data_IF_006102482719
#
_entry.id   IF_006102482719
#
_cell.length_a   1.000
_cell.length_b   1.000
_cell.length_c   1.000
_cell.angle_alpha   90.00
_cell.angle_beta   90.00
_cell.angle_gamma   90.00
#
_symmetry.space_group_name_H-M   'P 1'
#
loop_
_entity.id
_entity.type
_entity.pdbx_description
1 polymer ?
#
# COMPACT_ATOMS: atom_id res chain seq x y z
N UNK A 1 3.00 2.19 4.57
CA UNK A 1 1.92 1.09 4.14
C UNK A 1 2.19 -0.24 4.55
N UNK A 2 3.39 -0.80 5.61
CA UNK A 2 3.50 -1.86 6.42
C UNK A 2 4.58 -1.57 7.00
N UNK A 3 4.65 -2.22 8.43
CA UNK A 3 5.37 -2.30 9.28
C UNK A 3 7.22 -2.65 8.68
N UNK A 4 6.93 -3.16 7.62
CA UNK A 4 8.36 -3.82 6.94
C UNK A 4 9.16 -2.54 5.92
N UNK A 5 8.22 -1.65 5.73
CA UNK A 5 9.17 -0.41 5.47
C UNK A 5 9.05 0.86 6.52
N UNK A 6 9.76 0.46 7.39
CA UNK A 6 10.13 1.97 8.20
C UNK A 6 11.22 2.14 7.57
N UNK A 7 12.28 1.66 7.34
CA UNK A 7 13.64 2.50 6.42
C UNK A 7 13.80 3.09 7.40
N UNK A 8 14.03 4.87 6.91
CA UNK A 8 14.68 5.48 7.49
C UNK A 8 13.56 6.76 7.87
N UNK A 9 12.44 6.02 8.89
CA UNK A 9 11.38 6.76 9.17
C UNK A 9 11.66 7.54 10.26
N UNK A 10 12.48 6.81 11.56
CA UNK A 10 13.34 7.66 12.65
C UNK A 10 14.32 8.79 12.63
N UNK A 11 14.73 8.57 11.47
CA UNK A 11 16.04 9.68 11.16
C UNK A 11 15.22 10.68 10.35
N UNK A 12 14.59 11.05 9.54
CA UNK A 12 13.54 11.85 9.21
C UNK A 12 12.36 12.28 10.16
N UNK A 13 11.97 12.00 11.20
CA UNK A 13 11.36 12.39 12.36
C UNK A 13 12.20 13.01 13.17
N UNK A 14 13.16 12.54 13.00
CA UNK A 14 14.21 13.15 14.43
C UNK A 14 14.76 14.85 13.54
N UNK A 15 15.18 14.48 12.12
CA UNK A 15 15.71 15.99 11.78
C UNK A 15 14.80 16.38 11.44
N UNK A 16 13.76 16.11 10.67
CA UNK A 16 12.57 17.29 10.33
C UNK A 16 11.75 17.19 10.69
N UNK A 17 11.24 16.78 12.20
CA UNK A 17 10.27 17.34 13.19
C UNK A 17 9.19 16.70 12.83
N UNK A 18 9.00 15.80 11.77
CA UNK A 18 8.01 15.53 11.20
C UNK A 18 6.85 14.71 12.27
N UNK A 19 5.85 14.44 11.49
CA UNK A 19 4.64 13.09 12.60
C UNK A 19 5.18 12.05 11.64
N UNK A 20 5.01 10.88 12.31
CA UNK A 20 4.78 9.56 12.10
C UNK A 20 3.73 9.20 12.21
N UNK A 21 3.06 8.67 10.90
CA UNK A 21 1.80 7.96 11.00
C UNK A 21 1.75 6.63 10.27
N UNK A 22 1.54 5.25 11.48
CA UNK A 22 1.66 3.96 10.85
C UNK A 22 0.29 2.98 11.22
N UNK A 23 0.32 2.54 10.36
CA UNK A 23 -1.51 1.20 10.42
C UNK A 23 -1.39 1.02 11.83
N UNK A 24 -2.18 1.00 12.87
CA UNK A 24 -2.91 0.33 14.17
C UNK A 24 -2.63 -0.65 14.40
N UNK A 25 -2.78 -1.59 13.07
CA UNK A 25 -2.70 -2.88 13.47
C UNK A 25 -1.31 -3.47 13.27
N UNK A 26 -0.10 -2.84 12.58
CA UNK A 26 1.10 -3.11 12.69
C UNK A 26 2.18 -2.52 13.91
N UNK A 27 1.53 -1.31 14.23
CA UNK A 27 2.15 -0.38 15.43
C UNK A 27 2.85 -1.20 16.45
N UNK A 28 2.28 -2.19 17.28
CA UNK A 28 3.20 -2.61 17.84
C UNK A 28 4.15 -3.42 17.65
N UNK A 29 4.18 -3.92 16.49
CA UNK A 29 5.48 -4.74 15.76
C UNK A 29 6.46 -3.82 15.13
N UNK A 30 6.51 -2.73 14.88
CA UNK A 30 7.19 -1.43 14.64
C UNK A 30 8.26 -1.16 15.58
N UNK A 31 9.72 -0.91 15.21
CA UNK A 31 10.87 -0.62 16.17
C UNK A 31 10.89 0.98 15.89
N UNK A 32 9.75 1.19 16.17
CA UNK A 32 9.46 3.13 15.88
C UNK A 32 8.45 4.04 16.96
N UNK A 33 8.66 4.63 17.72
CA UNK A 33 7.68 5.37 18.29
C UNK A 33 6.88 6.41 17.19
N UNK A 34 5.72 5.92 16.36
CA UNK A 34 4.60 6.46 16.32
C UNK A 34 4.33 7.80 16.76
N UNK A 35 4.28 8.84 16.08
CA UNK A 35 3.43 10.40 16.44
C UNK A 35 1.55 10.09 16.67
N UNK A 36 1.19 8.72 15.56
CA UNK A 36 -0.22 8.54 15.56
C UNK A 36 -0.14 7.34 14.81
N UNK A 37 -1.38 6.74 15.53
CA UNK A 37 -1.37 5.41 14.27
C UNK A 37 -2.60 5.75 13.44
N UNK A 38 -2.89 4.96 12.47
CA UNK A 38 -4.12 5.14 11.47
C UNK A 38 -4.94 3.64 11.35
N UNK A 39 -6.62 4.22 11.24
CA UNK A 39 -6.77 2.67 10.35
C UNK A 39 -7.61 2.82 9.44
N UNK A 40 -8.35 2.11 8.97
CA UNK A 40 -8.92 1.71 7.75
C UNK A 40 -9.99 3.20 7.64
N UNK A 41 -9.71 3.36 6.20
CA UNK A 41 -11.10 4.67 5.64
C UNK A 41 -10.67 5.86 6.60
N UNK A 42 -9.43 6.27 7.29
CA UNK A 42 -9.07 7.34 7.56
C UNK A 42 -8.49 8.41 7.28
N UNK A 43 -9.05 9.62 6.91
CA UNK A 43 -8.12 10.41 6.21
C UNK A 43 -7.25 11.19 6.82
N UNK A 44 -5.60 10.78 6.10
CA UNK A 44 -4.07 11.68 6.71
C UNK A 44 -4.14 13.00 6.09
N UNK A 45 -3.05 13.48 6.94
CA UNK A 45 -2.97 15.02 6.46
C UNK A 45 -2.64 15.14 5.05
N UNK A 46 -2.85 16.24 4.37
CA UNK A 46 -2.48 16.10 2.88
C UNK A 46 -3.20 15.51 2.16
N UNK A 47 -4.65 15.11 2.34
CA UNK A 47 -5.60 14.22 1.56
C UNK A 47 -5.82 13.33 0.94
N UNK A 48 -4.89 12.33 2.12
CA UNK A 48 -4.36 10.88 1.78
C UNK A 48 -5.61 10.16 2.54
N UNK A 49 -6.49 9.13 1.76
CA UNK A 49 -7.39 8.17 2.54
C UNK A 49 -6.02 6.67 2.66
N UNK A 50 -6.43 6.41 3.72
CA UNK A 50 -5.74 5.11 4.20
C UNK A 50 -6.72 4.17 3.79
N UNK A 51 -6.45 2.83 2.91
CA UNK A 51 -7.34 2.15 2.71
C UNK A 51 -6.50 0.37 3.38
N UNK A 52 -6.79 -0.06 4.09
CA UNK A 52 -6.61 -1.61 4.95
C UNK A 52 -6.74 -2.64 3.74
N UNK A 53 -6.12 -2.98 3.44
CA UNK A 53 -5.72 -4.31 2.76
C UNK A 53 -5.94 -5.90 3.20
N UNK A 54 -6.72 -6.80 3.40
CA UNK A 54 -7.15 -7.89 4.11
C UNK A 54 -5.80 -8.76 3.34
N UNK A 55 -5.61 -9.94 3.92
CA UNK A 55 -5.17 -10.55 3.69
C UNK A 55 -3.68 -10.81 2.93
N UNK A 56 -2.95 -9.52 3.38
CA UNK A 56 -1.46 -9.35 2.84
C UNK A 56 -0.55 -10.10 4.00
N UNK A 57 1.14 -9.52 3.34
CA UNK A 57 1.86 -9.46 4.14
C UNK A 57 1.58 -9.65 5.81
N UNK A 58 1.08 -8.52 5.85
CA UNK A 58 0.96 -7.91 7.64
C UNK A 58 -0.41 -7.39 7.30
N UNK A 59 -1.14 -7.69 8.42
CA UNK A 59 -2.33 -7.40 9.49
C UNK A 59 -2.37 -5.52 9.10
N UNK A 60 -1.53 -4.87 9.08
CA UNK A 60 -1.78 -3.40 8.85
C UNK A 60 -1.03 -3.03 7.53
N UNK A 61 -1.05 -3.96 6.17
CA UNK A 61 -0.75 -3.52 5.04
C UNK A 61 -1.84 -2.71 4.81
N UNK A 62 -1.63 -1.70 4.30
CA UNK A 62 -2.63 -0.51 3.68
C UNK A 62 -2.18 0.02 2.32
N UNK A 63 -2.84 0.72 1.26
CA UNK A 63 -2.77 1.55 0.03
C UNK A 63 -2.83 2.87 0.71
N UNK A 64 -2.37 4.03 -0.01
CA UNK A 64 -3.12 5.42 0.42
C UNK A 64 -3.44 5.65 -0.84
N UNK A 65 -4.37 6.62 -0.85
CA UNK A 65 -4.78 7.22 -1.75
C UNK A 65 -4.73 8.32 -2.02
N UNK A 66 -4.26 9.42 -3.12
CA UNK A 66 -4.65 10.29 -3.18
C UNK A 66 -5.33 10.86 -4.16
N UNK A 67 -6.49 11.57 -3.85
CA UNK A 67 -7.76 11.98 -4.60
C UNK A 67 -7.44 13.32 -5.20
N UNK A 68 -6.38 13.40 -6.34
CA UNK A 68 -5.88 14.76 -6.97
C UNK A 68 -5.68 14.36 -8.09
N UNK A 69 -6.27 15.01 -9.33
CA UNK A 69 -6.27 14.99 -10.55
C UNK A 69 -7.00 14.10 -10.65
N UNK A 70 -5.45 12.92 -11.56
CA UNK A 70 -6.57 12.04 -12.42
C UNK A 70 -6.60 10.69 -11.04
N UNK A 71 -6.06 10.60 -9.91
CA UNK A 71 -5.96 9.74 -8.42
C UNK A 71 -4.62 9.21 -8.94
N UNK A 72 -4.12 8.37 -7.80
CA UNK A 72 -2.74 8.13 -7.71
C UNK A 72 -3.23 6.95 -6.09
N UNK A 73 -2.88 5.88 -6.81
CA UNK A 73 -3.18 4.58 -5.71
C UNK A 73 -1.59 4.68 -5.63
N UNK A 74 -1.43 4.58 -4.31
CA UNK A 74 0.24 4.12 -3.58
C UNK A 74 0.26 3.00 -2.86
N UNK A 75 0.99 1.85 -3.11
CA UNK A 75 0.91 0.23 -2.82
C UNK A 75 2.27 0.34 -2.32
N UNK A 76 2.36 -0.56 -0.91
CA UNK A 76 3.95 -1.01 -0.81
C UNK A 76 4.64 -2.15 -1.09
N UNK A 77 3.73 -3.22 -0.16
CA UNK A 77 4.53 -4.66 -0.82
C UNK A 77 3.32 -5.61 -1.57
N UNK A 78 2.03 -4.50 -1.18
CA UNK A 78 0.87 -5.34 -1.68
C UNK A 78 0.91 -5.51 -3.24
N UNK A 79 1.82 -4.87 -3.91
CA UNK A 79 1.57 -4.77 -5.76
C UNK A 79 3.09 -4.47 -6.03
N UNK A 80 3.75 -5.64 -6.61
CA UNK A 80 5.05 -5.19 -7.10
C UNK A 80 5.33 -4.66 -8.69
N UNK A 81 5.82 -3.85 -9.32
CA UNK A 81 5.88 -3.09 -10.76
C UNK A 81 6.70 -3.88 -11.41
N UNK A 82 6.81 -5.42 -11.52
CA UNK A 82 6.93 -6.49 -12.27
C UNK A 82 7.01 -6.91 -13.30
N UNK A 83 6.87 -7.94 -14.33
CA UNK A 83 7.57 -6.54 -14.97
C UNK A 83 7.17 -5.04 -15.66
N UNK A 84 8.20 -4.39 -16.14
CA UNK A 84 7.80 -2.97 -16.07
C UNK A 84 6.51 -2.97 -16.91
N UNK A 85 5.42 -2.20 -16.77
CA UNK A 85 3.97 -1.85 -17.42
C UNK A 85 3.21 -2.84 -16.77
N UNK A 86 3.62 -3.94 -15.77
CA UNK A 86 2.63 -4.94 -14.74
C UNK A 86 2.60 -4.45 -13.54
N UNK A 87 1.54 -5.78 -13.18
CA UNK A 87 1.79 -6.09 -11.41
C UNK A 87 2.17 -7.39 -11.35
N UNK A 88 2.53 -7.69 -10.51
CA UNK A 88 2.74 -9.33 -9.64
C UNK A 88 2.47 -8.62 -7.97
N UNK A 89 2.40 -10.40 -7.21
CA UNK A 89 2.56 -10.56 -5.77
C UNK A 89 3.97 -10.97 -5.51
N UNK A 90 4.52 -10.68 -4.19
CA UNK A 90 5.42 -11.11 -3.60
C UNK A 90 5.40 -12.94 -3.79
N UNK A 91 6.33 -13.62 -3.47
CA UNK A 91 5.96 -15.09 -3.28
C UNK A 91 5.00 -15.45 -2.33
N UNK A 92 4.39 -16.52 -2.66
CA UNK A 92 3.32 -17.00 -2.23
C UNK A 92 3.54 -17.04 -0.12
N UNK A 93 4.70 -17.68 -0.19
CA UNK A 93 5.26 -17.98 1.48
C UNK A 93 5.63 -16.64 2.37
N UNK A 94 5.55 -15.82 1.42
CA UNK A 94 5.42 -14.19 2.57
C UNK A 94 3.91 -13.95 2.85
N UNK A 95 2.82 -14.65 2.36
CA UNK A 95 0.96 -14.26 2.59
C UNK A 95 0.77 -15.46 4.06
N UNK A 96 0.35 -14.91 4.48
CA UNK A 96 -0.68 -16.18 5.70
C UNK A 96 -1.32 -17.67 4.73
N UNK A 97 -2.39 -16.19 3.81
CA UNK A 97 -2.75 -17.26 2.65
C UNK A 97 -2.89 -17.03 1.72
N UNK A 98 -2.21 -17.07 0.85
CA UNK A 98 -1.85 -16.72 -0.50
C UNK A 98 -3.43 -17.49 -1.42
N UNK A 99 -3.93 -17.46 -1.55
CA UNK A 99 -5.24 -18.02 -2.23
C UNK A 99 -5.83 -16.61 -1.88
N UNK A 100 -6.39 -15.95 -0.99
CA UNK A 100 -6.99 -14.97 -0.43
C UNK A 100 -6.32 -13.51 -1.24
N UNK A 101 -5.00 -13.59 -0.53
CA UNK A 101 -4.53 -12.47 -1.15
C UNK A 101 -5.10 -11.33 -2.56
N UNK A 102 -5.29 -11.96 -3.60
CA UNK A 102 -6.61 -11.18 -4.71
C UNK A 102 -7.51 -10.28 -4.64
N UNK A 103 -8.25 -11.57 -3.63
CA UNK A 103 -9.34 -10.59 -3.16
C UNK A 103 -9.33 -9.43 -2.01
N UNK A 104 -8.36 -9.06 -1.25
CA UNK A 104 -7.95 -8.11 -0.47
C UNK A 104 -7.82 -7.60 -1.48
N UNK A 105 -6.55 -7.00 -2.50
CA UNK A 105 -6.72 -6.28 -3.51
C UNK A 105 -7.79 -5.51 -4.07
N UNK A 106 -8.81 -6.49 -4.28
CA UNK A 106 -9.92 -5.90 -4.92
C UNK A 106 -10.58 -4.35 -4.56
N UNK A 107 -10.50 -4.29 -3.12
CA UNK A 107 -10.59 -3.22 -2.33
C UNK A 107 -10.39 -2.07 -3.36
N UNK A 108 -9.34 -2.27 -3.99
CA UNK A 108 -8.57 -0.84 -5.09
C UNK A 108 -9.10 -0.51 -6.03
N UNK A 109 -10.84 -1.32 -6.52
CA UNK A 109 -10.95 -1.23 -7.39
C UNK A 109 -12.26 -0.04 -7.55
N UNK A 110 -12.37 -0.07 -6.29
CA UNK A 110 -13.53 0.67 -5.94
C UNK A 110 -13.03 2.02 -5.95
N UNK A 111 -11.70 2.58 -6.06
CA UNK A 111 -11.11 3.90 -6.15
C UNK A 111 -11.12 4.26 -7.57
N UNK A 112 -11.05 5.44 -8.09
CA UNK A 112 -10.54 5.76 -9.16
C UNK A 112 -9.09 6.56 -9.28
N UNK A 113 -8.43 5.89 -9.98
CA UNK A 113 -6.92 6.42 -9.97
C UNK A 113 -6.51 6.13 -11.58
N UNK A 114 -5.50 7.08 -11.96
CA UNK A 114 -4.55 6.56 -12.53
C UNK A 114 -3.37 6.46 -12.48
N UNK A 115 -2.89 7.38 -11.36
CA UNK A 115 -0.96 6.71 -11.17
C UNK A 115 -1.39 5.11 -10.05
N UNK A 116 0.04 4.19 -10.26
CA UNK A 116 -0.11 3.21 -9.23
C UNK A 116 1.56 3.59 -9.20
N UNK A 117 1.69 3.88 -7.37
CA UNK A 117 3.21 4.12 -7.28
C UNK A 117 3.33 2.78 -6.25
N UNK A 118 4.61 1.87 -6.50
CA UNK A 118 4.66 1.04 -5.83
C UNK A 118 5.86 0.98 -4.82
N UNK A 119 6.25 0.10 -3.71
CA UNK A 119 7.18 0.07 -3.43
C UNK A 119 8.76 -0.62 -4.34
N UNK A 120 8.07 -1.40 -4.66
CA UNK A 120 9.32 -2.46 -5.72
C UNK A 120 8.96 -2.53 -6.73
N UNK A 121 9.86 -2.44 -8.21
CA UNK A 121 9.76 -2.25 -9.81
C UNK A 121 9.47 -1.36 -9.97
N UNK A 122 8.51 -0.99 -11.54
CA UNK A 122 8.46 0.50 -12.06
C UNK A 122 6.86 0.85 -11.63
N UNK A 123 6.67 1.92 -11.20
CA UNK A 123 5.20 2.51 -11.14
C UNK A 123 4.65 2.76 -12.48
N UNK A 124 3.65 2.71 -12.17
CA UNK A 124 2.62 3.04 -13.39
C UNK A 124 1.76 4.47 -13.41
N UNK A 125 2.35 5.72 -13.46
CA UNK A 125 2.17 6.89 -13.91
C UNK A 125 0.84 7.24 -14.45
N UNK A 126 0.44 6.13 -15.34
CA UNK A 126 -0.72 6.59 -16.05
C UNK A 126 -1.23 4.87 -16.38
N UNK A 127 -2.99 4.92 -16.47
CA UNK A 127 -3.30 3.60 -16.75
C UNK A 127 -3.30 2.63 -15.81
N UNK A 128 -2.69 2.79 -14.56
CA UNK A 128 -2.94 2.05 -13.25
C UNK A 128 -3.85 1.19 -13.30
N UNK A 129 -4.77 1.60 -12.99
CA UNK A 129 -6.09 1.05 -12.35
C UNK A 129 -6.86 -0.39 -13.38
N UNK A 130 -6.58 0.13 -15.30
CA UNK A 130 -6.53 -1.17 -15.83
C UNK A 130 -5.51 -2.44 -15.64
N UNK A 131 -4.20 -1.69 -15.47
CA UNK A 131 -3.47 -2.72 -15.12
C UNK A 131 -3.48 -3.92 -13.97
N UNK A 132 -4.12 -3.12 -13.00
CA UNK A 132 -4.59 -3.66 -11.84
C UNK A 132 -5.74 -4.80 -11.57
N UNK A 133 -6.89 -4.22 -13.06
CA UNK A 133 -7.91 -4.82 -13.01
C UNK A 133 -8.08 -6.53 -13.78
N UNK A 134 -7.04 -5.98 -15.11
CA UNK A 134 -6.00 -7.13 -15.78
C UNK A 134 -5.73 -8.29 -14.98
N UNK A 135 -4.71 -7.60 -14.27
CA UNK A 135 -3.83 -8.51 -12.91
C UNK A 135 -4.92 -9.85 -11.76
N UNK A 136 -6.14 -8.78 -11.26
CA UNK A 136 -7.04 -9.40 -10.49
C UNK A 136 -7.93 -10.22 -11.51
N UNK A 137 -8.09 -10.22 -12.71
CA UNK A 137 -9.23 -11.20 -13.23
C UNK A 137 -8.51 -12.27 -13.86
N UNK A 138 -6.83 -12.31 -13.57
CA UNK A 138 -6.15 -13.53 -14.17
C UNK A 138 -6.54 -14.84 -12.81
N UNK A 139 -6.40 -15.99 -13.10
CA UNK A 139 -6.53 -17.24 -12.27
C UNK A 139 -5.57 -16.79 -11.23
N UNK A 140 -5.62 -17.63 -10.27
CA UNK A 140 -4.66 -17.85 -8.88
C UNK A 140 -3.38 -18.31 -9.36
#
# INVERSE_FOLDING_TARGET
>A
TNRDHLREAAAYQAEFTCRLYVPEADAAQMDVKPTKTYTDGELLPGGIWAIRLSDQKSPGESALFLDRGQGIMIVGDALIGKPAGAVSLLPAEKYPDAAKVKDGLRRLLKYNFDGLVVGDGASILAGGKPVVERFLSLPS
#
